data_IF_735839107714
#
_entry.id   IF_735839107714
#
_cell.length_a   1.000
_cell.length_b   1.000
_cell.length_c   1.000
_cell.angle_alpha   90.00
_cell.angle_beta   90.00
_cell.angle_gamma   90.00
#
_symmetry.space_group_name_H-M   'P 1'
#
loop_
_entity.id
_entity.type
_entity.pdbx_description
1 polymer ?
#
# COMPACT_ATOMS: atom_id res chain seq x y z
N UNK A 1 9.13 -23.86 9.07
CA UNK A 1 8.81 -22.48 9.65
C UNK A 1 8.01 -22.37 10.62
N UNK A 2 8.21 -21.78 11.97
CA UNK A 2 7.12 -21.74 13.01
C UNK A 2 6.41 -20.81 12.47
N UNK A 3 4.86 -21.59 11.77
CA UNK A 3 3.39 -20.22 11.98
C UNK A 3 3.48 -19.77 13.42
N UNK A 4 3.73 -18.48 13.35
CA UNK A 4 3.55 -17.87 14.80
C UNK A 4 2.03 -17.30 14.93
N UNK A 5 1.17 -18.59 15.62
CA UNK A 5 -0.36 -17.97 16.00
C UNK A 5 -0.77 -16.94 16.56
N UNK A 6 0.35 -16.17 17.11
CA UNK A 6 0.05 -15.27 17.79
C UNK A 6 -0.12 -13.59 16.32
N UNK A 7 0.24 -13.84 15.50
CA UNK A 7 0.07 -13.25 14.20
C UNK A 7 -1.67 -12.38 13.27
N UNK A 8 -1.81 -14.46 13.76
CA UNK A 8 -3.36 -14.21 13.56
C UNK A 8 -4.69 -13.96 15.30
N UNK A 9 -3.67 -13.96 16.11
CA UNK A 9 -4.37 -13.14 17.16
C UNK A 9 -4.31 -12.04 17.27
N UNK A 10 -3.31 -11.28 17.41
CA UNK A 10 -3.13 -9.42 17.83
C UNK A 10 -3.11 -9.01 16.08
N UNK A 11 -3.53 -7.84 16.16
CA UNK A 11 -3.21 -6.73 14.82
C UNK A 11 -1.89 -6.22 15.52
N UNK A 12 -1.01 -6.81 14.33
CA UNK A 12 0.49 -5.92 14.03
C UNK A 12 0.09 -4.76 13.68
N UNK A 13 0.13 -3.43 14.26
CA UNK A 13 0.00 -2.42 13.73
C UNK A 13 1.73 -2.05 13.94
N UNK A 14 2.54 -1.85 12.20
CA UNK A 14 3.39 -1.52 12.19
C UNK A 14 3.50 -0.08 12.02
N UNK A 15 4.66 0.39 12.27
CA UNK A 15 5.25 1.71 12.10
C UNK A 15 4.13 2.35 10.80
N UNK A 16 4.58 3.35 10.31
CA UNK A 16 4.34 4.22 8.93
C UNK A 16 5.40 3.65 8.27
N UNK A 17 5.77 3.43 6.88
CA UNK A 17 6.72 3.51 5.92
C UNK A 17 7.17 4.51 5.67
N UNK A 18 8.80 4.07 5.69
CA UNK A 18 9.79 4.80 5.60
C UNK A 18 9.58 6.57 4.88
N UNK A 19 8.84 6.09 3.68
CA UNK A 19 8.27 7.53 3.10
C UNK A 19 7.31 8.26 3.30
N UNK A 20 6.13 7.46 4.26
CA UNK A 20 5.38 8.45 4.66
C UNK A 20 5.96 9.73 6.39
N UNK A 21 6.98 9.03 6.90
CA UNK A 21 7.65 9.43 7.98
C UNK A 21 8.23 10.38 7.69
N UNK A 22 9.12 10.13 5.91
CA UNK A 22 9.13 11.45 5.58
C UNK A 22 8.90 13.00 5.24
N UNK A 23 7.22 12.32 4.32
CA UNK A 23 6.42 13.30 4.24
C UNK A 23 5.82 14.03 5.81
N UNK A 24 5.68 13.36 6.40
CA UNK A 24 5.48 13.73 7.71
C UNK A 24 6.06 14.91 8.40
N UNK A 25 7.70 14.70 8.53
CA UNK A 25 8.80 15.35 9.23
C UNK A 25 9.04 16.22 8.14
N UNK A 26 8.47 16.57 6.65
CA UNK A 26 8.74 17.94 6.00
C UNK A 26 7.38 18.50 6.37
N UNK A 27 6.37 18.04 6.07
CA UNK A 27 5.09 18.85 6.37
C UNK A 27 5.20 19.63 7.85
N UNK A 28 5.72 19.12 8.70
CA UNK A 28 5.94 19.59 10.55
C UNK A 28 7.36 20.59 10.46
N UNK A 29 7.84 20.18 9.68
CA UNK A 29 8.78 21.49 9.21
C UNK A 29 8.29 22.85 8.79
N UNK A 30 7.30 22.63 7.22
CA UNK A 30 6.69 22.98 7.17
C UNK A 30 5.50 23.80 7.58
N UNK A 31 5.03 23.28 8.54
CA UNK A 31 4.11 23.58 8.95
C UNK A 31 4.79 24.85 10.23
N UNK A 32 5.78 24.43 10.97
CA UNK A 32 6.47 25.31 11.59
C UNK A 32 6.84 26.93 10.99
N UNK A 33 8.08 26.14 9.81
CA UNK A 33 7.86 27.62 8.79
C UNK A 33 6.77 28.68 8.77
N UNK A 34 5.75 28.08 8.31
CA UNK A 34 4.41 28.31 8.24
C UNK A 34 4.07 29.35 9.40
N UNK A 35 4.24 29.12 11.01
CA UNK A 35 4.09 29.70 11.66
C UNK A 35 4.53 30.88 12.26
N UNK A 36 6.24 30.57 11.77
CA UNK A 36 7.03 31.30 12.86
C UNK A 36 7.11 33.16 11.48
N UNK A 37 7.07 32.16 10.15
CA UNK A 37 6.85 33.07 9.43
C UNK A 37 5.29 34.31 8.98
N UNK A 38 4.36 33.76 9.55
CA UNK A 38 3.15 34.55 9.75
C UNK A 38 2.98 34.95 10.98
N UNK A 39 4.03 34.42 12.00
CA UNK A 39 4.03 35.16 13.57
C UNK A 39 5.25 36.25 13.66
N UNK A 40 6.15 36.11 12.53
CA UNK A 40 7.07 37.00 12.39
C UNK A 40 7.27 38.04 11.60
N UNK A 41 6.32 37.55 10.24
CA UNK A 41 6.21 39.28 9.53
C UNK A 41 5.75 40.39 10.20
N UNK A 42 5.26 40.22 10.85
CA UNK A 42 4.63 41.16 11.86
C UNK A 42 5.99 42.70 12.22
N UNK A 43 6.85 42.15 11.19
CA UNK A 43 7.77 42.68 12.24
C UNK A 43 9.30 43.09 10.82
N UNK A 44 8.88 42.13 9.53
CA UNK A 44 10.14 42.14 8.50
C UNK A 44 9.85 43.98 7.87
N UNK A 45 10.26 44.85 8.31
CA UNK A 45 10.72 46.10 7.25
C UNK A 45 11.80 45.86 6.23
N UNK A 46 11.48 45.86 5.03
CA UNK A 46 11.73 45.32 3.71
C UNK A 46 12.77 45.26 3.13
N UNK A 47 13.85 46.02 3.83
CA UNK A 47 14.87 46.90 3.28
C UNK A 47 16.12 46.04 2.80
N UNK A 48 16.53 45.31 3.75
CA UNK A 48 17.51 44.28 3.01
C UNK A 48 17.33 42.66 3.76
N UNK A 49 16.98 41.70 3.21
CA UNK A 49 17.25 40.57 3.17
C UNK A 49 18.13 39.62 2.64
N UNK A 50 19.12 39.56 3.04
CA UNK A 50 20.26 39.05 2.74
C UNK A 50 20.25 37.20 2.88
N UNK A 51 19.95 36.37 2.04
CA UNK A 51 20.43 34.99 2.29
C UNK A 51 21.63 34.69 1.76
N UNK A 52 22.72 34.00 2.81
CA UNK A 52 23.64 33.15 2.03
C UNK A 52 24.48 34.21 1.38
N UNK A 53 24.77 35.33 1.39
CA UNK A 53 25.61 36.54 0.92
C UNK A 53 25.00 37.54 -0.54
N UNK A 54 23.56 36.39 -0.92
CA UNK A 54 22.75 37.40 -1.73
C UNK A 54 21.81 38.18 -1.61
N UNK A 55 22.07 39.78 -1.29
CA UNK A 55 20.91 40.63 -1.28
C UNK A 55 19.54 40.18 -2.22
N UNK A 56 18.89 40.27 -1.99
CA UNK A 56 17.27 39.87 -2.24
C UNK A 56 16.73 40.96 -2.42
N UNK A 57 16.88 41.90 -3.55
CA UNK A 57 16.53 43.61 -3.73
C UNK A 57 15.20 42.99 -4.30
N UNK A 58 13.95 43.53 -3.83
CA UNK A 58 13.05 43.60 -4.72
C UNK A 58 12.02 42.39 -4.48
N UNK A 59 11.98 41.43 -3.07
CA UNK A 59 11.31 40.03 -3.76
C UNK A 59 9.87 40.41 -2.59
N UNK A 60 8.79 40.42 -3.23
CA UNK A 60 7.27 40.58 -3.02
C UNK A 60 7.19 39.27 -1.88
N UNK A 61 6.94 39.57 -0.60
CA UNK A 61 6.83 38.54 0.68
C UNK A 61 5.37 38.18 0.16
N UNK A 62 4.56 38.49 -0.33
CA UNK A 62 3.06 37.81 -1.07
C UNK A 62 3.26 36.87 -1.40
N UNK A 63 4.83 36.86 -2.75
CA UNK A 63 5.11 35.45 -3.32
C UNK A 63 5.63 34.47 -2.18
N UNK A 64 6.02 34.58 -1.66
CA UNK A 64 6.87 33.38 -0.50
C UNK A 64 5.30 33.23 0.39
N UNK A 65 4.49 34.05 0.64
CA UNK A 65 3.29 33.26 1.19
C UNK A 65 2.60 32.14 0.67
N UNK A 66 2.20 32.63 -1.04
CA UNK A 66 2.08 31.76 -1.64
C UNK A 66 2.64 30.52 -2.20
N UNK A 67 4.28 30.63 -2.09
CA UNK A 67 4.70 29.60 -2.12
C UNK A 67 4.83 28.24 -0.94
N UNK A 68 4.75 29.40 0.08
CA UNK A 68 4.59 28.43 1.91
C UNK A 68 2.95 27.76 1.74
N UNK A 69 2.08 28.34 1.93
CA UNK A 69 0.83 27.82 1.50
C UNK A 69 0.30 26.55 0.44
N UNK A 70 1.19 27.00 -0.85
CA UNK A 70 1.49 25.77 -1.57
C UNK A 70 1.69 24.72 -1.47
N UNK A 71 2.93 24.72 -0.68
CA UNK A 71 3.67 23.44 -0.33
C UNK A 71 3.14 22.87 0.77
N UNK A 72 2.60 23.84 1.91
CA UNK A 72 2.16 23.12 3.03
C UNK A 72 0.90 22.80 2.27
N UNK A 73 0.09 22.85 1.40
CA UNK A 73 -1.25 22.17 0.80
C UNK A 73 -0.56 21.24 0.34
N UNK A 74 0.43 21.08 -0.54
CA UNK A 74 1.04 20.07 -1.07
C UNK A 74 1.33 18.85 -0.32
N UNK A 75 1.93 18.79 0.98
CA UNK A 75 2.25 18.32 2.07
C UNK A 75 1.49 17.98 2.72
N UNK A 76 0.40 18.39 2.78
CA UNK A 76 -1.16 18.47 3.69
C UNK A 76 -1.45 17.08 3.28
N UNK A 77 -2.20 17.17 1.77
CA UNK A 77 -2.90 16.21 0.71
C UNK A 77 -2.15 14.89 0.97
N UNK A 78 -0.71 15.17 0.65
CA UNK A 78 0.03 13.86 0.42
C UNK A 78 0.22 12.66 1.50
N UNK A 79 0.45 13.59 2.71
CA UNK A 79 0.26 12.99 3.86
C UNK A 79 -0.81 12.03 4.52
N UNK A 80 -2.25 13.07 4.25
CA UNK A 80 -3.44 11.88 4.24
C UNK A 80 -3.59 11.44 3.32
N UNK A 81 -3.76 11.19 2.43
CA UNK A 81 -3.69 9.87 1.10
C UNK A 81 -2.24 8.88 1.65
N UNK A 82 -1.27 9.06 2.46
CA UNK A 82 -0.69 7.97 2.95
C UNK A 82 -1.09 7.47 3.96
N UNK A 83 -1.44 8.20 4.73
CA UNK A 83 -2.06 7.96 5.70
C UNK A 83 -3.15 6.72 5.63
N UNK A 84 -4.12 7.12 4.73
CA UNK A 84 -5.06 6.05 4.50
C UNK A 84 -4.91 5.12 3.50
N UNK A 85 -3.87 4.95 3.01
CA UNK A 85 -3.24 3.87 2.31
C UNK A 85 -2.51 2.75 3.54
N UNK A 86 -1.74 3.37 4.56
CA UNK A 86 -1.22 2.60 5.23
C UNK A 86 -2.77 2.11 6.35
N UNK A 87 -3.51 2.45 6.61
CA UNK A 87 -4.40 2.26 7.13
C UNK A 87 -5.12 0.86 6.22
N UNK A 88 -5.69 1.27 4.91
CA UNK A 88 -5.55 0.13 4.03
C UNK A 88 -4.54 -1.02 4.17
N UNK A 89 -3.68 -0.96 4.30
CA UNK A 89 -2.07 -1.46 4.19
C UNK A 89 -2.59 -2.43 4.99
N UNK A 90 -2.21 -1.52 6.70
CA UNK A 90 -2.81 -2.76 7.59
C UNK A 90 -4.28 -3.35 7.90
N UNK A 91 -5.53 -2.75 7.49
CA UNK A 91 -6.82 -3.56 7.58
C UNK A 91 -6.24 -4.63 6.70
N UNK A 92 -5.57 -4.95 5.50
CA UNK A 92 -5.43 -5.92 4.38
C UNK A 92 -4.62 -6.87 5.00
N UNK A 93 -3.26 -6.44 5.87
CA UNK A 93 -2.30 -7.48 6.72
C UNK A 93 -2.86 -8.46 7.62
N UNK A 94 -4.07 -8.59 8.27
CA UNK A 94 -4.78 -8.64 9.22
C UNK A 94 -4.98 -10.31 8.43
N UNK A 95 -5.06 -10.66 7.67
CA UNK A 95 -5.50 -11.71 6.75
C UNK A 95 -4.72 -12.70 5.57
N UNK A 96 -3.16 -11.78 6.03
CA UNK A 96 -2.11 -12.57 5.35
C UNK A 96 -1.68 -13.81 5.79
N UNK A 97 -1.95 -14.93 4.51
CA UNK A 97 -1.94 -16.29 4.77
C UNK A 97 -0.58 -15.94 3.60
N UNK A 98 0.26 -17.24 3.52
CA UNK A 98 0.79 -17.10 2.17
C UNK A 98 0.41 -18.59 1.18
N UNK A 99 0.01 -17.57 0.20
CA UNK A 99 -0.50 -18.69 -0.95
C UNK A 99 0.52 -19.22 -1.69
N UNK A 100 0.77 -20.77 -2.05
CA UNK A 100 1.58 -21.50 -2.86
C UNK A 100 1.13 -20.65 -4.51
N UNK A 101 2.31 -20.61 -5.07
CA UNK A 101 2.19 -20.10 -6.19
C UNK A 101 2.62 -21.76 -6.91
N UNK A 102 1.79 -21.90 -7.86
CA UNK A 102 2.19 -23.29 -9.26
C UNK A 102 3.05 -22.77 -10.14
N UNK A 103 4.54 -23.28 -9.95
CA UNK A 103 5.62 -23.39 -10.90
C UNK A 103 4.98 -24.41 -12.39
N UNK A 104 5.82 -24.40 -13.41
CA UNK A 104 5.71 -25.58 -14.08
C UNK A 104 6.26 -26.84 -13.79
N UNK A 105 7.26 -26.54 -12.80
CA UNK A 105 8.08 -27.51 -12.65
C UNK A 105 7.63 -27.99 -10.91
N UNK A 106 6.43 -27.69 -10.44
CA UNK A 106 5.73 -28.33 -9.49
C UNK A 106 4.72 -29.43 -9.97
N UNK A 107 4.66 -30.05 -10.78
CA UNK A 107 3.57 -30.78 -11.93
C UNK A 107 4.48 -32.19 -11.83
N UNK A 108 5.76 -31.75 -12.04
CA UNK A 108 6.82 -32.92 -12.27
C UNK A 108 7.40 -33.31 -11.14
N UNK A 109 7.18 -33.00 -10.14
CA UNK A 109 8.60 -33.97 -9.06
C UNK A 109 7.21 -34.62 -8.03
N UNK A 110 7.16 -35.33 -7.56
CA UNK A 110 6.85 -36.07 -6.72
C UNK A 110 7.09 -35.99 -5.15
N UNK A 111 5.79 -35.72 -4.28
CA UNK A 111 6.01 -35.06 -2.93
C UNK A 111 6.07 -33.60 -2.87
N UNK A 112 4.72 -32.82 -1.95
CA UNK A 112 4.53 -31.87 -1.11
C UNK A 112 5.50 -30.88 -1.00
N UNK A 113 5.93 -29.95 -1.68
CA UNK A 113 6.38 -29.06 -1.64
C UNK A 113 5.48 -27.80 -2.17
N UNK A 114 5.08 -27.80 -0.80
CA UNK A 114 4.09 -26.03 -0.74
C UNK A 114 4.59 -25.25 -0.27
N UNK A 115 6.03 -25.13 -0.78
CA UNK A 115 6.78 -23.99 -0.28
C UNK A 115 6.69 -22.90 -1.28
N UNK A 116 6.46 -21.68 -0.71
CA UNK A 116 6.07 -20.51 -1.42
C UNK A 116 7.32 -19.59 -2.39
N UNK A 117 7.09 -20.01 -3.35
CA UNK A 117 8.00 -19.36 -4.06
C UNK A 117 7.66 -17.77 -4.66
N UNK A 118 7.73 -17.29 -4.37
CA UNK A 118 7.51 -15.57 -4.80
C UNK A 118 8.45 -15.22 -3.99
N UNK A 119 9.23 -13.85 -4.22
CA UNK A 119 10.45 -13.38 -3.81
C UNK A 119 10.32 -12.20 -2.90
N UNK A 120 8.87 -12.21 -2.89
CA UNK A 120 8.54 -11.59 -1.56
C UNK A 120 7.05 -11.79 -1.32
N UNK A 121 7.62 -11.30 0.26
CA UNK A 121 5.99 -12.19 0.93
C UNK A 121 4.33 -11.41 1.05
N UNK A 122 4.18 -10.36 0.09
CA UNK A 122 3.39 -9.20 -0.04
C UNK A 122 2.44 -9.65 -0.39
N UNK A 123 2.78 -10.62 -2.21
CA UNK A 123 1.97 -11.20 -3.43
C UNK A 123 1.50 -12.04 -3.18
N UNK A 124 0.90 -13.34 -1.99
CA UNK A 124 0.79 -13.73 -2.48
C UNK A 124 -1.28 -13.82 -1.43
N UNK A 125 -2.25 -14.13 -2.00
CA UNK A 125 -3.92 -13.33 -1.53
C UNK A 125 -4.05 -14.68 -0.85
N UNK A 126 -5.15 -14.25 0.54
CA UNK A 126 -5.61 -15.85 1.02
C UNK A 126 -6.63 -16.61 0.47
N UNK A 127 -6.79 -15.86 -1.03
CA UNK A 127 -7.79 -16.34 -1.82
C UNK A 127 -7.20 -17.53 -2.76
N UNK A 128 -5.97 -17.31 -2.92
CA UNK A 128 -5.25 -18.08 -3.95
C UNK A 128 -4.84 -19.19 -3.21
N UNK A 129 -4.53 -19.19 -1.68
CA UNK A 129 -4.43 -20.33 -0.79
C UNK A 129 -5.79 -21.43 -0.60
N UNK A 130 -6.59 -20.82 -0.32
CA UNK A 130 -7.91 -20.98 -0.02
C UNK A 130 -8.49 -21.60 -1.70
N UNK A 131 -8.24 -21.45 -2.66
CA UNK A 131 -8.49 -22.08 -3.72
C UNK A 131 -7.87 -23.67 -3.78
N UNK A 132 -6.78 -23.44 -4.05
CA UNK A 132 -5.75 -24.57 -3.49
C UNK A 132 -6.26 -25.60 -2.54
N UNK A 133 -6.56 -24.95 -1.22
CA UNK A 133 -6.63 -26.16 -0.16
C UNK A 133 -8.14 -26.78 -0.82
N UNK A 134 -9.13 -26.15 -1.59
CA UNK A 134 -10.34 -26.90 -2.06
C UNK A 134 -10.40 -27.43 -2.97
N UNK A 135 -9.17 -27.39 -4.02
CA UNK A 135 -8.97 -28.67 -4.44
C UNK A 135 -8.59 -29.93 -3.91
N UNK A 136 -7.95 -29.54 -3.10
CA UNK A 136 -7.21 -30.86 -2.39
C UNK A 136 -8.56 -31.45 -1.66
N UNK A 137 -9.22 -30.69 -1.17
CA UNK A 137 -10.71 -31.37 -0.48
C UNK A 137 -11.48 -32.06 -1.24
N UNK A 138 -12.05 -31.42 -2.43
CA UNK A 138 -12.61 -32.02 -3.35
C UNK A 138 -12.27 -33.32 -4.31
N UNK A 139 -10.49 -34.01 -4.32
CA UNK A 139 -9.96 -34.72 -4.14
C UNK A 139 -10.32 -36.14 -3.33
N UNK A 140 -10.09 -35.21 -2.00
CA UNK A 140 -10.48 -36.20 -0.95
C UNK A 140 -11.88 -36.92 -1.14
N UNK A 141 -12.99 -35.68 -0.68
CA UNK A 141 -14.17 -36.34 -1.18
C UNK A 141 -14.40 -37.88 -2.43
N UNK A 142 -13.97 -36.94 -3.52
CA UNK A 142 -13.92 -38.38 -4.52
C UNK A 142 -13.18 -39.85 -4.02
N UNK A 143 -12.11 -39.66 -3.16
CA UNK A 143 -11.46 -41.06 -3.16
C UNK A 143 -12.22 -41.14 -1.90
N UNK A 144 -12.83 -40.70 -0.91
CA UNK A 144 -14.12 -41.23 0.35
C UNK A 144 -15.56 -41.78 -0.59
N UNK A 145 -15.88 -41.09 -1.77
CA UNK A 145 -16.82 -41.77 -2.31
C UNK A 145 -16.57 -42.77 -2.79
N UNK A 146 -15.43 -43.29 -3.70
CA UNK A 146 -14.92 -44.90 -4.25
C UNK A 146 -14.85 -46.00 -3.19
N UNK A 147 -14.64 -45.37 -1.87
CA UNK A 147 -14.34 -46.13 -0.89
C UNK A 147 -15.42 -46.67 0.03
N UNK A 148 -16.64 -46.02 -0.19
CA UNK A 148 -18.28 -46.34 0.07
C UNK A 148 -18.38 -47.82 0.23
N UNK A 149 -18.59 -48.93 1.08
CA UNK A 149 -18.91 -49.94 0.63
C UNK A 149 -18.46 -50.82 1.71
N UNK A 150 -16.86 -50.88 1.95
CA UNK A 150 -15.73 -51.78 2.74
C UNK A 150 -16.52 -51.43 4.18
N UNK A 151 -16.68 -52.59 4.52
CA UNK A 151 -17.35 -53.07 5.89
C UNK A 151 -16.59 -52.95 7.30
N UNK A 152 -15.54 -52.59 7.09
CA UNK A 152 -14.22 -52.45 8.28
C UNK A 152 -14.31 -50.78 8.91
N UNK A 153 -14.20 -49.79 7.98
CA UNK A 153 -14.01 -48.45 7.68
C UNK A 153 -15.10 -47.63 8.44
N UNK A 154 -16.32 -48.00 8.83
CA UNK A 154 -17.72 -47.23 8.58
C UNK A 154 -17.53 -45.80 10.00
N UNK A 155 -17.05 -45.72 11.13
CA UNK A 155 -17.22 -44.73 12.07
C UNK A 155 -15.81 -43.68 11.64
N UNK A 156 -14.92 -44.19 10.89
CA UNK A 156 -13.78 -43.18 10.65
C UNK A 156 -14.31 -42.82 9.68
N UNK A 157 -15.12 -43.41 8.38
CA UNK A 157 -15.14 -42.64 7.58
C UNK A 157 -16.78 -41.58 7.92
N UNK A 158 -17.34 -41.91 8.49
CA UNK A 158 -19.14 -41.12 8.97
C UNK A 158 -17.88 -39.75 10.02
N UNK A 159 -17.41 -39.83 10.51
CA UNK A 159 -16.23 -38.61 11.05
C UNK A 159 -15.86 -37.60 9.93
N UNK A 160 -14.94 -37.96 8.88
CA UNK A 160 -14.66 -37.59 7.95
C UNK A 160 -15.78 -37.03 7.11
N UNK A 161 -17.01 -37.51 6.44
CA UNK A 161 -17.86 -37.33 5.82
C UNK A 161 -18.80 -35.59 6.80
N UNK A 162 -18.78 -35.90 7.89
CA UNK A 162 -19.30 -34.81 8.97
C UNK A 162 -18.56 -33.90 8.88
N UNK A 163 -17.11 -33.63 8.96
CA UNK A 163 -16.06 -33.02 8.63
C UNK A 163 -16.22 -32.34 7.63
N UNK A 164 -16.20 -33.02 6.35
CA UNK A 164 -16.19 -32.35 5.10
C UNK A 164 -17.51 -31.49 4.70
N UNK A 165 -18.60 -31.92 4.90
CA UNK A 165 -20.41 -31.08 5.34
C UNK A 165 -19.81 -30.05 6.11
N UNK A 166 -19.07 -29.66 7.43
CA UNK A 166 -18.74 -28.49 8.12
C UNK A 166 -17.85 -27.56 7.23
N UNK A 167 -16.30 -28.56 6.70
CA UNK A 167 -15.66 -27.26 5.59
C UNK A 167 -16.82 -27.07 4.76
N UNK A 168 -17.62 -27.64 3.62
CA UNK A 168 -18.26 -27.37 2.17
C UNK A 168 -19.44 -26.42 3.26
N UNK A 169 -20.16 -26.61 4.37
CA UNK A 169 -20.91 -25.28 4.96
C UNK A 169 -20.47 -24.09 4.94
N UNK A 170 -19.31 -24.13 5.72
CA UNK A 170 -18.08 -22.99 5.70
C UNK A 170 -17.47 -22.23 4.63
N UNK A 171 -17.31 -22.83 3.50
CA UNK A 171 -16.55 -22.64 2.27
C UNK A 171 -17.05 -21.44 1.74
N UNK A 172 -18.17 -21.46 1.36
CA UNK A 172 -18.97 -19.99 1.00
C UNK A 172 -18.74 -19.42 2.00
N UNK A 173 -18.83 -19.06 2.84
CA UNK A 173 -18.41 -18.14 3.60
C UNK A 173 -17.26 -17.51 3.96
N UNK A 174 -16.35 -18.68 3.65
CA UNK A 174 -14.57 -17.84 3.44
C UNK A 174 -14.47 -17.60 1.84
N UNK A 175 -15.03 -18.26 0.99
CA UNK A 175 -14.96 -17.61 -0.68
C UNK A 175 -15.49 -16.18 -0.56
N UNK A 176 -16.27 -15.58 0.10
CA UNK A 176 -17.15 -14.65 0.05
C UNK A 176 -16.36 -13.72 0.93
N UNK A 177 -15.61 -14.09 2.41
CA UNK A 177 -14.94 -13.01 2.60
C UNK A 177 -13.30 -12.98 2.01
N UNK A 178 -13.13 -13.62 1.33
CA UNK A 178 -11.91 -13.95 0.16
C UNK A 178 -12.19 -12.63 -1.03
N UNK A 179 -13.18 -13.16 -1.33
CA UNK A 179 -13.72 -12.07 -2.60
C UNK A 179 -13.62 -10.73 -2.44
N UNK A 180 -14.07 -10.39 -1.40
CA UNK A 180 -14.08 -9.01 -0.74
C UNK A 180 -12.83 -8.04 0.01
N UNK A 181 -12.14 -9.34 0.32
CA UNK A 181 -10.69 -9.10 0.67
C UNK A 181 -9.57 -8.52 -0.04
N UNK A 182 -9.60 -9.13 -1.38
CA UNK A 182 -9.00 -9.21 -2.75
C UNK A 182 -9.26 -8.41 -3.25
N UNK A 183 -10.73 -7.65 -3.34
CA UNK A 183 -11.51 -5.95 -3.96
C UNK A 183 -10.66 -4.82 -3.45
N UNK A 184 -10.53 -5.23 -1.91
CA UNK A 184 -10.09 -4.44 -1.24
C UNK A 184 -8.53 -4.10 -1.33
N UNK A 185 -7.30 -5.06 -1.64
CA UNK A 185 -6.16 -5.63 -1.81
C UNK A 185 -5.77 -4.49 -3.42
N UNK A 186 -6.81 -4.78 -4.39
CA UNK A 186 -6.66 -4.47 -5.43
C UNK A 186 -6.99 -3.00 -5.57
N UNK A 187 -7.94 -2.27 -5.09
CA UNK A 187 -7.93 -0.63 -4.69
C UNK A 187 -7.32 -0.28 -3.69
N UNK A 188 -6.31 -0.73 -3.23
CA UNK A 188 -4.98 -0.29 -2.83
C UNK A 188 -4.25 -0.27 -3.59
N UNK A 189 -3.75 -1.36 -4.23
CA UNK A 189 -2.41 -1.34 -5.36
C UNK A 189 -2.89 0.04 -6.15
N UNK A 190 -4.02 -0.14 -6.57
CA UNK A 190 -4.45 0.99 -7.60
C UNK A 190 -4.40 2.30 -7.04
N UNK A 191 -4.77 2.72 -5.34
CA UNK A 191 -4.78 4.05 -4.59
C UNK A 191 -3.21 4.45 -4.69
N UNK A 192 -2.00 3.13 -4.76
CA UNK A 192 -0.96 3.24 -4.66
C UNK A 192 -0.26 3.98 -5.92
N UNK A 193 -0.66 3.18 -6.89
CA UNK A 193 -0.15 3.63 -7.69
C UNK A 193 -0.53 5.05 -8.65
N UNK A 194 -2.14 5.55 -8.37
CA UNK A 194 -2.54 6.69 -8.50
C UNK A 194 -1.96 7.74 -7.72
N UNK A 195 -1.61 7.29 -6.65
CA UNK A 195 -0.61 8.50 -5.40
C UNK A 195 0.70 8.80 -6.24
N UNK A 196 1.17 7.46 -6.49
CA UNK A 196 3.03 7.69 -6.78
C UNK A 196 2.60 8.77 -8.27
N UNK A 197 2.03 7.95 -8.65
CA UNK A 197 1.58 8.77 -10.50
C UNK A 197 1.37 10.55 -10.18
N UNK A 198 0.85 10.68 -9.33
CA UNK A 198 -0.24 12.15 -9.07
C UNK A 198 1.05 13.12 -8.39
N UNK A 199 1.41 12.69 -7.41
CA UNK A 199 2.02 13.42 -6.34
C UNK A 199 3.60 13.37 -6.29
N UNK A 200 4.24 11.88 -6.47
CA UNK A 200 5.65 11.96 -6.86
C UNK A 200 6.14 12.87 -7.81
N UNK A 201 5.60 11.93 -8.99
CA UNK A 201 5.93 12.02 -10.60
C UNK A 201 5.51 13.43 -11.52
N UNK A 202 3.54 13.73 -10.98
CA UNK A 202 3.22 14.71 -11.86
C UNK A 202 3.48 15.75 -11.73
N UNK A 203 3.27 16.41 -10.16
CA UNK A 203 3.23 17.41 -9.45
C UNK A 203 4.87 17.88 -9.64
N UNK A 204 6.04 17.15 -9.30
CA UNK A 204 7.67 17.86 -9.82
C UNK A 204 7.30 17.96 -11.13
N UNK A 205 6.92 17.20 -12.44
CA UNK A 205 7.26 17.29 -13.45
C UNK A 205 6.33 18.35 -14.29
N UNK A 206 5.27 18.75 -13.60
CA UNK A 206 4.20 19.94 -14.29
C UNK A 206 5.27 21.28 -13.70
N UNK A 207 5.70 21.30 -11.94
CA UNK A 207 6.37 22.35 -11.70
C UNK A 207 7.62 22.75 -12.51
N UNK A 208 8.17 21.72 -12.73
CA UNK A 208 9.37 21.94 -13.78
C UNK A 208 8.82 22.68 -15.02
N UNK A 209 8.08 22.01 -15.44
CA UNK A 209 7.84 22.33 -16.83
C UNK A 209 7.45 23.81 -16.89
N UNK A 210 6.65 24.32 -15.92
CA UNK A 210 5.89 25.28 -15.87
C UNK A 210 7.15 26.65 -15.48
N UNK A 211 8.09 26.02 -14.60
CA UNK A 211 9.36 26.73 -14.33
C UNK A 211 10.19 27.46 -15.51
N UNK A 212 10.47 25.80 -16.11
CA UNK A 212 11.41 26.05 -17.63
C UNK A 212 10.70 27.24 -18.60
N UNK A 213 9.20 27.21 -18.69
CA UNK A 213 8.92 27.67 -19.45
C UNK A 213 8.50 29.07 -18.94
N UNK A 214 8.36 29.63 -18.17
CA UNK A 214 8.45 30.98 -17.55
C UNK A 214 9.69 31.53 -17.78
N UNK A 215 10.97 30.76 -17.61
CA UNK A 215 12.68 31.24 -17.88
C UNK A 215 12.70 31.52 -19.26
N UNK A 216 12.36 30.96 -19.93
CA UNK A 216 12.86 30.60 -21.33
C UNK A 216 12.02 32.12 -21.87
N UNK A 217 11.09 31.96 -21.50
CA UNK A 217 9.84 33.32 -22.03
C UNK A 217 10.55 34.62 -21.57
N UNK A 218 11.12 34.65 -20.37
CA UNK A 218 11.88 35.95 -19.80
C UNK A 218 13.43 35.98 -20.49
N UNK A 219 13.93 35.10 -20.89
CA UNK A 219 15.38 35.07 -21.28
C UNK A 219 14.91 35.66 -23.57
N UNK A 220 13.82 34.91 -23.81
CA UNK A 220 13.62 35.55 -25.35
C UNK A 220 13.12 36.92 -25.27
N UNK A 221 12.24 37.12 -24.36
CA UNK A 221 12.04 38.76 -24.13
C UNK A 221 13.67 39.33 -24.15
N UNK A 222 14.11 39.19 -23.28
CA UNK A 222 15.54 39.91 -22.66
C UNK A 222 16.33 39.98 -24.31
N UNK A 223 16.23 39.29 -25.03
CA UNK A 223 17.05 38.77 -26.11
C UNK A 223 16.30 39.64 -27.15
N UNK A 224 15.04 39.82 -27.48
CA UNK A 224 14.82 40.59 -28.67
C UNK A 224 14.25 42.21 -28.14
N UNK A 225 14.79 42.70 -26.87
CA UNK A 225 14.81 44.20 -26.47
C UNK A 225 16.37 45.01 -26.74
#
# INVERSE_FOLDING_TARGET
MEFNEKLLIKPNIEPFDSNTQRIRRNLLVASILGLVMVTGSATFNGQHVGFLGVKLEDIKIENFYYFLLATLGYFLIHFFWSIFDDFKANKNRLTGLKAPTAMYASYAGDEHIFEPNVSNDLDSTLLSWWSCQREVTIEIEKYIGSKQGEPNENNSLNNINRLLEDINKKSGYIESALVRFERGFWYYQKSQLVRWFLLDVGVPMLLGILSFGLILCEVLVKCTS
#
